data_IF_699235861115
#
_entry.id   IF_699235861115
#
_cell.length_a   1.000
_cell.length_b   1.000
_cell.length_c   1.000
_cell.angle_alpha   90.00
_cell.angle_beta   90.00
_cell.angle_gamma   90.00
#
_symmetry.space_group_name_H-M   'P 1'
#
loop_
_entity.id
_entity.type
_entity.pdbx_description
1 polymer ?
#
# COMPACT_ATOMS: atom_id res chain seq x y z
N UNK A 1 5.02 -13.49 14.01
CA UNK A 1 3.44 -13.43 13.62
C UNK A 1 3.41 -12.42 12.69
N UNK A 2 3.42 -13.28 11.54
CA UNK A 2 3.36 -11.88 9.87
C UNK A 2 1.79 -11.51 10.06
N UNK A 3 2.03 -10.09 10.41
CA UNK A 3 0.28 -9.74 9.80
C UNK A 3 -0.02 -9.82 8.56
N UNK A 4 -0.81 -10.58 8.39
CA UNK A 4 -1.49 -10.80 6.91
C UNK A 4 -2.18 -9.73 6.51
N UNK A 5 -2.18 -8.96 5.17
CA UNK A 5 -2.69 -7.84 4.99
C UNK A 5 -4.40 -8.49 4.01
N UNK A 6 -5.36 -8.44 4.96
CA UNK A 6 -6.73 -8.65 4.48
C UNK A 6 -7.34 -7.68 3.38
N UNK A 7 -7.89 -8.18 1.90
CA UNK A 7 -8.39 -7.48 1.21
C UNK A 7 -9.20 -8.10 0.26
N UNK A 8 -10.01 -7.26 -0.78
CA UNK A 8 -11.04 -8.11 -1.34
C UNK A 8 -10.63 -8.11 -2.69
N UNK A 9 -9.75 -6.89 -3.37
CA UNK A 9 -10.15 -6.73 -4.83
C UNK A 9 -8.15 -6.22 -5.69
N UNK A 10 -8.05 -4.89 -5.31
CA UNK A 10 -6.74 -4.56 -5.41
C UNK A 10 -6.10 -4.26 -3.94
N UNK A 11 -5.23 -3.68 -4.30
CA UNK A 11 -3.86 -3.29 -3.10
C UNK A 11 -3.36 -2.19 -4.00
N UNK A 12 -3.03 -0.87 -3.34
CA UNK A 12 -2.29 0.35 -3.85
C UNK A 12 -0.78 0.52 -3.14
N UNK A 13 -0.41 0.48 -4.16
CA UNK A 13 1.11 0.66 -3.60
C UNK A 13 1.52 2.60 -3.94
N UNK A 14 1.48 3.44 -2.67
CA UNK A 14 1.79 4.69 -3.10
C UNK A 14 3.10 4.77 -3.19
N UNK A 15 3.50 5.22 -4.08
CA UNK A 15 5.25 5.18 -4.31
C UNK A 15 5.56 6.33 -4.99
N UNK A 16 5.82 8.00 -4.13
CA UNK A 16 6.75 9.26 -5.07
C UNK A 16 7.90 9.37 -5.14
N UNK A 17 8.55 9.11 -5.88
CA UNK A 17 9.82 9.35 -6.52
C UNK A 17 10.68 8.58 -5.65
N UNK A 18 10.57 7.39 -5.36
CA UNK A 18 11.43 6.18 -4.66
C UNK A 18 12.21 5.09 -5.61
N UNK A 19 13.65 4.65 -5.42
CA UNK A 19 13.89 4.14 -6.53
C UNK A 19 13.54 3.09 -6.60
N UNK A 20 13.73 2.22 -7.75
CA UNK A 20 12.60 0.84 -8.52
C UNK A 20 13.44 -0.45 -7.43
N UNK A 21 14.56 -0.24 -6.98
CA UNK A 21 14.79 -1.50 -5.89
C UNK A 21 14.44 -1.27 -4.72
N UNK A 22 14.34 -0.28 -4.25
CA UNK A 22 13.17 -0.19 -3.00
C UNK A 22 11.63 -0.77 -3.17
N UNK A 23 11.36 -0.17 -4.23
CA UNK A 23 9.92 -0.76 -4.88
C UNK A 23 9.69 -2.55 -5.30
N UNK A 24 10.67 -2.80 -5.82
CA UNK A 24 10.81 -4.10 -5.70
C UNK A 24 11.30 -5.07 -4.87
N UNK A 25 12.02 -4.38 -3.51
CA UNK A 25 11.83 -5.10 -2.27
C UNK A 25 10.63 -4.68 -1.55
N UNK A 26 9.92 -3.86 -1.94
CA UNK A 26 8.74 -3.59 -1.23
C UNK A 26 7.36 -4.48 -1.21
N UNK A 27 7.81 -5.04 -2.83
CA UNK A 27 6.91 -6.02 -3.54
C UNK A 27 6.87 -7.35 -2.99
N UNK A 28 8.09 -8.07 -2.67
CA UNK A 28 8.67 -9.06 -1.76
C UNK A 28 7.83 -9.40 -0.77
N UNK A 29 7.98 -8.20 0.27
CA UNK A 29 7.57 -7.85 1.58
C UNK A 29 6.09 -8.14 1.77
N UNK A 30 5.38 -7.53 0.67
CA UNK A 30 4.01 -7.33 0.34
C UNK A 30 3.43 -9.00 -0.05
N UNK A 31 4.39 -9.73 -0.76
CA UNK A 31 4.33 -10.84 -1.06
C UNK A 31 4.38 -11.89 0.15
N UNK A 32 5.12 -11.97 1.06
CA UNK A 32 5.24 -12.79 2.26
C UNK A 32 4.07 -11.90 3.42
N UNK A 33 3.63 -11.24 3.09
CA UNK A 33 2.24 -11.06 3.91
C UNK A 33 0.98 -11.11 3.47
N UNK A 34 1.15 -11.83 1.80
CA UNK A 34 -0.07 -12.50 1.62
C UNK A 34 -0.98 -11.69 0.77
N UNK A 35 0.17 -10.37 0.28
CA UNK A 35 -0.83 -10.21 -1.69
C UNK A 35 -0.25 -10.69 -2.39
N UNK A 36 -1.26 -10.66 -3.59
CA UNK A 36 -0.60 -11.22 -4.70
C UNK A 36 -0.34 -10.51 -5.98
N UNK A 37 1.03 -10.17 -6.49
CA UNK A 37 1.82 -8.85 -7.32
C UNK A 37 0.29 -8.36 -8.11
N UNK A 38 -0.38 -9.68 -8.74
CA UNK A 38 -1.43 -9.75 -10.19
C UNK A 38 -2.55 -8.08 -9.28
N UNK A 39 -2.35 -8.06 -8.09
CA UNK A 39 -3.75 -7.32 -7.52
C UNK A 39 -2.55 -5.87 -7.20
N UNK A 40 -1.72 -5.71 -7.13
CA UNK A 40 -0.85 -4.82 -6.66
C UNK A 40 -0.73 -3.57 -7.91
N UNK A 41 -1.10 -2.44 -7.29
CA UNK A 41 -1.13 -1.18 -8.55
C UNK A 41 -0.10 -0.33 -7.57
N UNK A 42 0.84 -0.35 -8.50
CA UNK A 42 1.89 1.14 -8.21
C UNK A 42 1.00 2.42 -8.43
N UNK A 43 1.25 3.19 -7.76
CA UNK A 43 0.79 4.74 -7.71
C UNK A 43 1.58 5.36 -7.51
N UNK A 44 1.62 6.64 -8.19
CA UNK A 44 2.20 8.15 -7.74
C UNK A 44 1.38 9.34 -7.08
N UNK A 45 0.07 9.03 -7.09
CA UNK A 45 -0.70 9.68 -6.62
C UNK A 45 -2.26 8.77 -5.97
N UNK A 46 -2.64 9.63 -4.74
CA UNK A 46 -3.43 8.44 -3.52
C UNK A 46 -4.94 8.81 -4.85
N UNK A 47 -4.73 9.90 -6.35
CA UNK A 47 -6.36 10.54 -6.60
C UNK A 47 -7.50 9.26 -7.11
N UNK A 48 -6.94 8.23 -7.37
CA UNK A 48 -7.62 6.97 -7.69
C UNK A 48 -7.93 6.17 -6.73
N UNK A 49 -7.45 5.91 -5.81
CA UNK A 49 -8.04 5.15 -4.94
C UNK A 49 -9.01 4.97 -3.79
N UNK A 50 -10.16 3.40 -4.37
CA UNK A 50 -11.20 3.35 -4.05
C UNK A 50 -11.44 3.53 -2.63
N UNK A 51 -12.71 3.91 -1.73
CA UNK A 51 -12.84 4.33 -0.60
C UNK A 51 -13.20 2.65 0.14
N UNK A 52 -12.64 1.91 1.14
CA UNK A 52 -12.38 0.61 1.40
C UNK A 52 -11.58 -0.37 1.05
N UNK A 53 -10.30 0.35 0.31
CA UNK A 53 -9.40 -0.53 -0.40
C UNK A 53 -8.23 -0.48 0.86
N UNK A 54 -6.95 -1.06 0.54
CA UNK A 54 -6.01 -1.05 0.95
C UNK A 54 -4.99 -0.22 0.25
N UNK A 55 -4.27 0.79 1.24
CA UNK A 55 -3.36 1.72 0.87
C UNK A 55 -2.42 1.55 1.21
N UNK A 56 -1.14 1.64 0.05
CA UNK A 56 0.22 1.31 1.63
C UNK A 56 0.89 2.09 0.83
N UNK A 57 1.46 2.73 2.02
CA UNK A 57 2.62 3.92 1.51
C UNK A 57 4.36 3.20 1.53
N UNK A 58 4.66 3.60 0.30
CA UNK A 58 6.52 3.58 0.36
C UNK A 58 7.10 4.38 1.33
N UNK A 59 7.45 4.49 2.53
CA UNK A 59 8.70 4.52 3.26
C UNK A 59 10.54 4.27 3.07
N UNK A 60 11.31 5.36 3.37
CA UNK A 60 12.89 4.44 2.98
C UNK A 60 13.27 3.37 3.76
N UNK A 61 12.27 3.05 5.15
CA UNK A 61 12.73 2.04 5.81
C UNK A 61 11.62 0.84 6.43
N UNK A 62 10.50 1.27 5.78
CA UNK A 62 8.75 0.19 6.24
C UNK A 62 7.93 0.81 5.11
N UNK A 63 7.03 -0.35 5.26
CA UNK A 63 5.39 0.13 4.53
C UNK A 63 4.39 0.67 5.48
N UNK A 64 3.75 1.84 5.35
CA UNK A 64 2.38 2.12 5.97
C UNK A 64 1.15 1.44 5.60
N UNK A 65 1.08 0.49 5.89
CA UNK A 65 -0.60 -0.36 5.60
C UNK A 65 -1.93 0.52 6.34
N UNK A 66 -2.44 1.28 5.26
CA UNK A 66 -4.16 1.69 5.86
C UNK A 66 -4.93 1.16 4.95
N UNK A 67 -6.09 1.55 5.79
CA UNK A 67 -7.32 0.86 5.16
C UNK A 67 -8.28 2.67 4.65
N UNK A 68 -8.60 2.44 3.18
CA UNK A 68 -8.96 3.62 2.74
C UNK A 68 -10.06 3.97 3.58
N UNK A 69 -11.24 5.11 3.93
CA UNK A 69 -12.02 5.30 4.82
C UNK A 69 -13.43 6.43 3.47
N UNK A 70 -12.15 7.34 3.75
CA UNK A 70 -12.74 8.58 2.66
C UNK A 70 -11.61 9.17 1.53
N UNK A 71 -12.64 9.74 0.18
CA UNK A 71 -12.09 10.03 -0.59
C UNK A 71 -12.99 11.34 -0.86
N UNK A 72 -11.80 12.68 -0.89
CA UNK A 72 -12.46 13.62 -1.51
C UNK A 72 -11.56 15.00 -1.74
N UNK A 73 -11.77 15.21 -2.81
CA UNK A 73 -11.12 16.55 -3.66
C UNK A 73 -9.97 16.03 -4.10
N UNK A 74 -9.09 14.88 -4.44
CA UNK A 74 -8.03 14.57 -4.02
C UNK A 74 -7.22 14.15 -3.03
N UNK A 75 -7.73 14.47 -1.61
CA UNK A 75 -7.41 14.13 0.02
C UNK A 75 -7.60 12.68 -0.05
N UNK A 76 -7.14 11.80 0.44
CA UNK A 76 -7.79 10.37 1.25
C UNK A 76 -7.59 11.03 2.83
N UNK A 77 -8.51 9.77 3.49
CA UNK A 77 -8.26 9.44 4.92
C UNK A 77 -8.61 8.24 4.80
N UNK A 78 -6.79 7.48 5.19
CA UNK A 78 -6.77 6.19 5.38
C UNK A 78 -6.11 5.66 6.89
N UNK A 79 -6.83 5.67 7.82
CA UNK A 79 -5.91 5.24 9.12
C UNK A 79 -5.50 4.22 9.01
N UNK A 80 -4.45 4.36 9.32
CA UNK A 80 -3.06 3.49 9.34
C UNK A 80 -3.63 2.10 10.50
N UNK A 81 -3.31 0.86 10.08
CA UNK A 81 -3.46 -0.15 10.76
C UNK A 81 -2.78 -1.22 11.12
N UNK A 82 -0.88 -1.48 10.55
CA UNK A 82 0.33 -1.27 10.91
C UNK A 82 1.48 -1.00 10.21
N UNK A 83 2.48 -1.35 10.60
CA UNK A 83 4.07 -0.96 9.65
C UNK A 83 4.80 -2.27 9.27
N UNK A 84 5.08 -2.82 8.39
CA UNK A 84 5.92 -3.56 7.43
C UNK A 84 7.28 -3.09 7.41
N UNK A 85 8.43 -3.82 8.06
CA UNK A 85 9.71 -3.64 7.80
C UNK A 85 10.33 -3.90 6.75
N UNK A 86 11.04 -3.35 6.10
CA UNK A 86 11.81 -3.12 4.75
C UNK A 86 13.05 -3.77 5.14
#
# INVERSE_FOLDING_TARGET
MSNRIEYTDKVYLYSSGMPAELIDRSKEKLYEHGVNLNDLIVIESPENVPEGAIMITLWPHYLSVAKVKRVREGSIYAPQLFNIDL
#
